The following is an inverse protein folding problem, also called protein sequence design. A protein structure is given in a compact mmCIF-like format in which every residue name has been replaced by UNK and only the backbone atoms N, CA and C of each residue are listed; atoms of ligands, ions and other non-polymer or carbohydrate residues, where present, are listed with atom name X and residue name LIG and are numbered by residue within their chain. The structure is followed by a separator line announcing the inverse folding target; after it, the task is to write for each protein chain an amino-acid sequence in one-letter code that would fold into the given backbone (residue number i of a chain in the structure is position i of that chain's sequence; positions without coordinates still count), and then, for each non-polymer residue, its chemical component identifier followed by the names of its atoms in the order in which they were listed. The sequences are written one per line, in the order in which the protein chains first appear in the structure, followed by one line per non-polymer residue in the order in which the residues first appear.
data_IF_194912335614
#
_entry.id   IF_194912335614
#
_cell.length_a   1.000
_cell.length_b   1.000
_cell.length_c   1.000
_cell.angle_alpha   90.00
_cell.angle_beta   90.00
_cell.angle_gamma   90.00
#
_symmetry.space_group_name_H-M   'P 1'
#
loop_
_entity.id
_entity.type
_entity.pdbx_description
1 polymer ?
#
# COMPACT_ATOMS: atom_id res chain seq x y z
N UNK A 1 -0.08 3.76 1.98
CA UNK A 1 0.04 2.65 1.18
C UNK A 1 -0.76 1.44 1.41
N UNK A 2 -0.88 1.17 0.49
CA UNK A 2 -2.13 -0.59 0.62
C UNK A 2 -1.55 -1.41 0.02
N UNK A 3 -1.11 -2.75 0.59
CA UNK A 3 -1.03 -3.88 0.39
C UNK A 3 -1.87 -5.02 -0.32
N UNK A 4 -1.68 -5.74 -1.46
CA UNK A 4 -2.95 -6.07 -2.43
C UNK A 4 -2.03 -7.65 -2.69
N UNK A 5 -3.29 -8.29 -2.74
CA UNK A 5 -2.93 -9.97 -2.80
C UNK A 5 -4.24 -10.31 -4.04
N UNK A 6 -3.27 -10.78 -5.22
CA UNK A 6 -4.29 -10.91 -6.28
C UNK A 6 -5.69 -10.63 -6.58
N UNK A 7 -4.77 -9.07 -6.97
CA UNK A 7 -5.98 -7.99 -7.10
C UNK A 7 -7.10 -7.66 -6.19
N UNK A 8 -7.01 -7.86 -4.70
CA UNK A 8 -8.00 -7.78 -3.98
C UNK A 8 -7.15 -6.85 -2.38
N UNK A 9 -8.11 -5.70 -2.15
CA UNK A 9 -7.75 -4.95 -1.20
C UNK A 9 -8.19 -5.35 -0.19
N UNK A 10 -7.23 -5.26 1.40
CA UNK A 10 -7.66 -5.48 2.77
C UNK A 10 -9.10 -4.01 2.61
N UNK A 11 -9.71 -5.13 4.10
CA UNK A 11 -10.64 -4.23 4.64
C UNK A 11 -9.81 -2.68 5.63
N UNK A 12 -10.31 -1.71 5.13
CA UNK A 12 -9.80 -0.28 4.95
C UNK A 12 -9.21 0.73 3.95
N UNK A 13 -8.72 -0.18 3.17
CA UNK A 13 -8.40 0.43 1.72
C UNK A 13 -8.66 1.67 1.30
N UNK A 14 -9.93 2.06 1.34
CA UNK A 14 -10.65 3.18 0.74
C UNK A 14 -10.76 3.87 1.71
N UNK A 15 -11.02 3.81 3.28
CA UNK A 15 -10.87 4.66 4.45
C UNK A 15 -9.37 5.13 4.39
N UNK A 16 -8.50 4.18 4.36
CA UNK A 16 -6.96 4.84 4.47
C UNK A 16 -6.52 5.65 3.22
N UNK A 17 -7.01 5.05 2.13
CA UNK A 17 -6.42 6.87 0.76
C UNK A 17 -7.52 7.82 1.24
N UNK A 18 -8.44 7.94 1.43
CA UNK A 18 -9.32 8.96 1.81
C UNK A 18 -8.51 9.81 2.85
N UNK A 19 -8.23 9.08 4.19
CA UNK A 19 -6.91 9.73 4.88
C UNK A 19 -5.83 10.17 4.40
N UNK A 20 -5.37 9.75 3.49
CA UNK A 20 -4.44 9.47 3.00
C UNK A 20 -4.51 11.08 1.45
N UNK A 21 -5.95 11.22 1.90
CA UNK A 21 -5.91 12.41 0.73
C UNK A 21 -6.47 12.59 -0.86
N UNK A 22 -6.84 11.05 -0.75
CA UNK A 22 -6.70 10.22 -1.94
C UNK A 22 -5.55 9.47 -2.98
N UNK A 23 -4.02 10.07 -2.29
CA UNK A 23 -3.25 9.48 -2.45
C UNK A 23 -3.05 8.47 -2.13
N UNK A 24 -2.66 7.24 -3.27
CA UNK A 24 -2.07 5.86 -2.80
C UNK A 24 -1.26 4.97 -3.50
N UNK A 25 -0.24 4.39 -3.02
CA UNK A 25 0.70 3.53 -3.24
C UNK A 25 0.06 2.17 -2.78
N UNK A 26 -0.45 1.30 -4.43
CA UNK A 26 -0.47 -0.09 -4.20
C UNK A 26 0.48 -0.76 -4.81
N UNK A 27 0.95 -1.93 -3.73
CA UNK A 27 2.20 -2.96 -3.53
C UNK A 27 1.61 -4.28 -3.56
N UNK A 28 1.97 -5.02 -4.44
CA UNK A 28 1.81 -6.61 -4.29
C UNK A 28 1.36 -7.08 -5.82
N UNK A 29 0.64 -8.25 -5.59
CA UNK A 29 -0.17 -9.03 -6.61
C UNK A 29 -1.34 -7.71 -6.98
N UNK A 30 -1.21 -8.07 -8.68
CA UNK A 30 -3.00 -7.62 -9.57
C UNK A 30 -2.91 -6.08 -9.05
N UNK A 31 -1.81 -5.18 -8.92
CA UNK A 31 -2.57 -4.21 -8.68
C UNK A 31 -3.35 -3.18 -9.16
N UNK A 32 -3.10 -3.13 -10.35
CA UNK A 32 -4.32 -2.34 -11.27
C UNK A 32 -5.87 -2.95 -11.57
N UNK A 33 -5.96 -4.44 -10.96
CA UNK A 33 -7.54 -4.79 -10.12
C UNK A 33 -7.99 -4.21 -8.95
N UNK A 34 -6.84 -4.12 -8.06
CA UNK A 34 -7.02 -3.41 -6.64
C UNK A 34 -7.39 -1.88 -7.13
N UNK A 35 -6.73 -1.22 -7.97
CA UNK A 35 -6.87 0.39 -8.47
C UNK A 35 -8.72 0.51 -8.76
N UNK A 36 -8.89 -0.19 -9.76
CA UNK A 36 -10.04 -0.26 -9.85
C UNK A 36 -11.57 -0.28 -8.57
N UNK A 37 -11.09 -1.05 -7.52
CA UNK A 37 -11.85 -1.34 -6.85
C UNK A 37 -11.95 0.40 -5.76
N UNK A 38 -10.79 0.97 -6.37
CA UNK A 38 -11.09 2.31 -5.05
C UNK A 38 -11.79 3.47 -5.43
N UNK A 39 -12.68 3.81 -4.76
CA UNK A 39 -13.54 4.97 -4.68
C UNK A 39 -13.52 6.51 -4.50
N UNK A 40 -12.12 6.34 -3.69
CA UNK A 40 -11.90 7.79 -2.70
C UNK A 40 -10.28 7.84 -3.32
N UNK A 41 -9.97 7.34 -4.47
CA UNK A 41 -8.15 7.46 -4.66
C UNK A 41 -8.47 8.49 -5.84
N UNK A 42 -7.65 9.53 -5.71
CA UNK A 42 -7.33 10.85 -7.08
C UNK A 42 -5.87 10.73 -7.83
N UNK A 43 -5.28 10.07 -7.25
CA UNK A 43 -3.80 9.25 -7.46
C UNK A 43 -3.45 8.24 -7.27
N UNK A 44 -3.19 6.90 -8.17
CA UNK A 44 -2.72 5.94 -7.81
C UNK A 44 -1.56 5.43 -8.37
N UNK A 45 -0.75 4.90 -7.69
CA UNK A 45 0.35 4.23 -8.20
C UNK A 45 0.85 2.51 -7.69
N UNK A 46 0.49 1.80 -9.08
CA UNK A 46 0.84 0.53 -8.68
C UNK A 46 2.02 0.19 -8.63
N UNK A 47 2.70 -1.31 -7.80
CA UNK A 47 3.95 -1.65 -7.84
C UNK A 47 3.19 -2.98 -7.25
N UNK A 48 3.89 -3.96 -8.92
CA UNK A 48 3.64 -5.06 -8.87
C UNK A 48 4.63 -5.80 -7.96
N UNK A 49 4.28 -6.74 -7.12
CA UNK A 49 5.27 -6.99 -6.63
C UNK A 49 5.42 -8.63 -6.46
N UNK A 50 6.06 -9.55 -6.52
CA UNK A 50 5.61 -10.88 -6.26
C UNK A 50 6.46 -11.81 -4.97
N UNK A 51 5.14 -12.27 -4.76
CA UNK A 51 4.88 -13.36 -3.04
C UNK A 51 5.02 -12.16 -2.55
N UNK A 52 4.45 -12.61 -1.38
CA UNK A 52 4.43 -11.48 0.21
C UNK A 52 6.07 -11.89 0.99
N UNK A 53 6.61 -10.59 0.37
CA UNK A 53 7.80 -10.84 1.43
C UNK A 53 8.41 -9.38 2.08
N UNK A 54 7.53 -9.30 3.23
CA UNK A 54 7.38 -7.87 3.56
C UNK A 54 8.52 -7.13 3.93
N UNK A 55 9.88 -8.07 4.39
CA UNK A 55 11.31 -7.40 4.53
C UNK A 55 11.33 -7.12 3.27
N UNK A 56 11.69 -7.56 2.14
CA UNK A 56 12.04 -7.31 0.81
C UNK A 56 11.36 -5.90 0.02
N UNK A 57 9.96 -6.18 0.74
CA UNK A 57 9.14 -5.20 0.04
C UNK A 57 9.19 -4.02 0.72
N UNK A 58 9.37 -3.92 2.02
CA UNK A 58 9.61 -2.09 2.74
C UNK A 58 10.63 -2.05 2.75
N UNK A 59 11.94 -2.38 1.65
CA UNK A 59 13.21 -2.03 1.59
C UNK A 59 13.08 -1.41 -0.10
N UNK A 60 12.58 -2.14 -0.90
CA UNK A 60 12.14 -1.45 -2.39
C UNK A 60 10.89 -0.17 -2.05
N UNK A 61 10.22 -0.19 -1.18
CA UNK A 61 9.11 0.45 -1.24
C UNK A 61 9.77 2.04 -0.71
N UNK A 62 10.45 1.86 0.62
CA UNK A 62 10.97 3.21 1.35
C UNK A 62 11.69 3.97 0.32
N UNK A 63 12.21 3.84 -0.95
CA UNK A 63 12.57 4.83 -1.69
C UNK A 63 11.53 5.25 -1.97
N UNK A 64 10.56 5.24 -2.61
CA UNK A 64 9.51 6.08 -3.32
C UNK A 64 8.66 6.48 -1.88
N UNK A 65 8.69 6.28 -0.94
CA UNK A 65 7.64 6.95 0.11
C UNK A 65 8.76 8.28 0.93
N UNK A 66 10.02 8.43 0.90
CA UNK A 66 11.12 9.21 1.67
C UNK A 66 10.69 10.66 1.42
N UNK A 67 9.55 11.06 0.70
CA UNK A 67 9.27 12.41 0.52
C UNK A 67 7.88 12.80 1.00
N UNK A 68 7.01 11.73 1.90
CA UNK A 68 5.52 11.48 2.26
C UNK A 68 6.26 11.59 3.87
N UNK A 69 5.47 12.94 4.44
CA UNK A 69 5.76 12.75 5.98
C UNK A 69 4.52 12.36 7.05
N UNK A 70 4.02 11.28 6.00
CA UNK A 70 2.85 10.76 7.20
C UNK A 70 2.69 9.70 5.87
N UNK A 71 3.21 8.10 6.27
CA UNK A 71 2.66 7.09 5.58
C UNK A 71 1.29 6.16 6.48
N UNK A 72 0.44 6.55 5.77
CA UNK A 72 -0.63 5.56 6.46
C UNK A 72 -1.16 4.42 5.96
N UNK A 73 -1.24 3.22 6.48
CA UNK A 73 -1.45 1.40 6.11
C UNK A 73 -2.47 1.11 6.82
N UNK A 74 -3.54 0.41 6.23
CA UNK A 74 -4.48 -0.24 6.69
C UNK A 74 -4.25 -1.50 7.45
N UNK A 75 -5.20 -1.44 8.50
CA UNK A 75 -4.64 -2.18 10.17
C UNK A 75 -5.15 -3.62 9.94
N UNK A 76 -4.98 -4.39 8.43
CA UNK A 76 -4.85 -5.32 7.89
C UNK A 76 -3.76 -5.97 8.34
N UNK A 77 -3.73 -7.62 8.11
CA UNK A 77 -2.63 -8.37 8.62
C UNK A 77 -1.10 -7.94 8.19
N UNK A 78 -0.78 -7.45 6.82
CA UNK A 78 -0.26 -7.65 5.58
C UNK A 78 0.10 -5.93 6.58
N UNK A 79 -0.68 -4.88 6.07
CA UNK A 79 -0.53 -3.64 6.70
C UNK A 79 0.27 -3.82 8.34
N UNK A 80 -0.04 -4.31 9.01
CA UNK A 80 0.78 -4.12 10.40
C UNK A 80 1.98 -4.92 10.45
N UNK A 81 1.77 -5.75 9.43
CA UNK A 81 3.47 -6.30 9.19
C UNK A 81 4.56 -5.43 8.27
N UNK A 82 3.99 -4.95 7.50
CA UNK A 82 4.37 -3.59 6.62
C UNK A 82 4.92 -2.31 7.20
N UNK A 83 3.93 -1.89 7.88
CA UNK A 83 3.69 -0.80 8.65
C UNK A 83 5.21 -0.61 9.89
N UNK A 84 5.52 -1.36 10.67
CA UNK A 84 7.09 -1.07 11.65
C UNK A 84 8.48 -1.31 10.39
N UNK A 85 8.33 -2.18 9.39
CA UNK A 85 9.44 -2.52 8.74
C UNK A 85 9.71 -0.87 7.88
N UNK A 86 8.60 -0.58 6.79
CA UNK A 86 8.60 1.05 6.56
C UNK A 86 9.23 1.74 7.60
N UNK A 87 8.27 1.50 8.76
CA UNK A 87 9.24 3.02 9.77
C UNK A 87 10.78 2.83 9.70
N UNK A 88 11.40 1.61 9.66
CA UNK A 88 12.69 1.14 10.14
C UNK A 88 13.52 1.58 8.62
N UNK A 89 12.96 1.43 7.45
CA UNK A 89 13.96 1.72 6.54
C UNK A 89 14.33 2.63 6.41
#
# INVERSE_FOLDING_TARGET
MVPVRDGRLPLGADEVTAEAGGRVLLAGSGTDDGAAQLTTATEVRCVELKGFAPGTWAAALAPMLRREDVVVLPASPDGRDLAPRLAAA
#
